data_IF_024624301206
#
_entry.id   IF_024624301206
#
_cell.length_a   1.000
_cell.length_b   1.000
_cell.length_c   1.000
_cell.angle_alpha   90.00
_cell.angle_beta   90.00
_cell.angle_gamma   90.00
#
_symmetry.space_group_name_H-M   'P 1'
#
loop_
_entity.id
_entity.type
_entity.pdbx_description
1 polymer ?
#
# COMPACT_ATOMS: atom_id res chain seq x y z
N UNK A 1 15.79 18.94 4.87
CA UNK A 1 15.73 17.90 6.12
C UNK A 1 14.66 17.43 6.52
N UNK A 2 13.57 17.22 5.69
CA UNK A 2 12.39 17.09 6.60
C UNK A 2 12.00 15.35 7.21
N UNK A 3 12.49 15.95 8.67
CA UNK A 3 11.71 14.91 9.66
C UNK A 3 10.38 15.09 9.53
N UNK A 4 9.61 13.89 9.29
CA UNK A 4 8.91 13.65 9.29
C UNK A 4 8.41 13.12 10.63
N UNK A 5 7.54 13.71 11.56
CA UNK A 5 7.67 13.37 12.91
C UNK A 5 6.85 11.87 12.75
N UNK A 6 7.44 11.19 13.73
CA UNK A 6 7.67 9.74 13.77
C UNK A 6 5.93 9.62 14.60
N UNK A 7 5.23 10.84 15.20
CA UNK A 7 3.81 9.84 15.66
C UNK A 7 2.90 10.15 14.49
N UNK A 8 3.18 10.54 13.47
CA UNK A 8 2.01 10.55 12.52
C UNK A 8 1.88 9.10 11.47
N UNK A 9 3.04 7.95 11.77
CA UNK A 9 3.13 6.77 11.24
C UNK A 9 2.05 6.01 11.87
N UNK A 10 2.20 6.41 12.96
CA UNK A 10 1.29 5.37 14.09
C UNK A 10 0.08 5.11 14.49
N UNK A 11 -0.53 6.56 14.50
CA UNK A 11 -2.59 5.92 13.78
C UNK A 11 -3.32 4.88 14.24
N UNK A 12 -2.96 4.27 12.77
CA UNK A 12 -3.90 3.14 12.75
C UNK A 12 -3.24 1.78 13.59
N UNK A 13 -2.00 2.07 14.31
CA UNK A 13 -1.15 0.80 15.21
C UNK A 13 -1.23 1.01 16.71
N UNK A 14 -1.53 2.56 16.79
CA UNK A 14 -2.11 2.85 17.91
C UNK A 14 -3.13 3.13 18.59
N UNK A 15 -3.97 3.41 17.72
CA UNK A 15 -5.38 3.28 17.36
C UNK A 15 -6.26 1.90 17.92
N UNK A 16 -5.77 0.64 17.61
CA UNK A 16 -6.54 -0.80 17.66
C UNK A 16 -5.15 -1.05 18.52
N UNK A 17 -6.12 -1.49 20.28
CA UNK A 17 -5.14 -2.54 21.13
C UNK A 17 -5.55 -4.08 20.67
N UNK A 18 -6.65 -4.46 19.65
CA UNK A 18 -6.41 -5.68 19.22
C UNK A 18 -5.88 -6.09 17.93
N UNK A 19 -4.77 -6.78 17.79
CA UNK A 19 -4.34 -7.19 16.42
C UNK A 19 -5.60 -8.04 15.74
N UNK A 20 -6.64 -8.84 15.98
CA UNK A 20 -7.72 -8.53 15.28
C UNK A 20 -8.54 -8.48 14.20
N UNK A 21 -8.48 -6.96 15.25
CA UNK A 21 -9.44 -5.77 14.25
C UNK A 21 -8.70 -4.62 13.29
N UNK A 22 -7.46 -4.90 13.89
CA UNK A 22 -6.18 -4.16 13.01
C UNK A 22 -6.16 -5.18 11.76
N UNK A 23 -5.82 -6.58 11.93
CA UNK A 23 -6.27 -7.81 10.98
C UNK A 23 -7.21 -7.34 9.71
N UNK A 24 -8.06 -7.24 10.42
CA UNK A 24 -9.59 -7.46 9.86
C UNK A 24 -9.41 -5.84 9.02
N UNK A 25 -8.99 -4.45 9.39
CA UNK A 25 -9.26 -3.18 8.90
C UNK A 25 -7.73 -3.48 7.54
N UNK A 26 -6.81 -3.30 7.98
CA UNK A 26 -5.92 -3.79 6.97
C UNK A 26 -6.23 -4.67 5.75
N UNK A 27 -6.89 -6.05 6.10
CA UNK A 27 -7.20 -6.75 5.14
C UNK A 27 -8.58 -6.45 4.28
N UNK A 28 -9.10 -5.55 4.58
CA UNK A 28 -10.29 -5.07 3.92
C UNK A 28 -9.73 -3.82 2.77
N UNK A 29 -8.97 -3.47 3.83
CA UNK A 29 -8.38 -1.80 3.50
C UNK A 29 -7.30 -2.02 1.69
N UNK A 30 -6.57 -3.25 1.86
CA UNK A 30 -5.82 -3.69 0.68
C UNK A 30 -6.46 -4.22 -0.06
N UNK A 31 -7.22 -5.11 -0.17
CA UNK A 31 -8.49 -5.68 -0.51
C UNK A 31 -9.50 -4.46 -1.44
N UNK A 32 -9.67 -3.17 -0.93
CA UNK A 32 -10.28 -2.32 -1.62
C UNK A 32 -8.90 -1.47 -2.35
N UNK A 33 -7.88 -1.34 -1.75
CA UNK A 33 -7.14 -0.98 -2.73
C UNK A 33 -6.54 -1.68 -4.06
N UNK A 34 -7.03 -2.91 -3.89
CA UNK A 34 -6.29 -3.61 -5.10
C UNK A 34 -7.48 -3.86 -6.05
N UNK A 35 -9.00 -2.89 -5.86
CA UNK A 35 -9.88 -3.15 -6.58
C UNK A 35 -10.31 -1.55 -7.32
N UNK A 36 -9.19 -0.67 -7.56
CA UNK A 36 -8.98 0.73 -7.81
C UNK A 36 -9.07 0.57 -8.96
N UNK A 37 -9.32 1.18 -9.69
CA UNK A 37 -9.47 1.42 -10.93
C UNK A 37 -8.93 2.73 -11.63
N UNK A 38 -8.78 3.06 -12.94
CA UNK A 38 -8.26 4.43 -13.78
C UNK A 38 -9.30 5.76 -13.44
N UNK A 39 -8.73 6.47 -12.84
CA UNK A 39 -10.38 7.65 -12.32
C UNK A 39 -11.05 7.73 -11.25
N UNK A 40 -11.14 6.43 -10.72
CA UNK A 40 -11.73 6.30 -9.34
C UNK A 40 -11.02 7.17 -8.49
N UNK A 41 -12.01 7.83 -7.33
CA UNK A 41 -11.69 8.25 -5.93
C UNK A 41 -11.46 7.62 -5.06
N UNK A 42 -10.63 7.48 -4.03
CA UNK A 42 -10.23 6.94 -3.39
C UNK A 42 -10.46 7.57 -2.21
N UNK A 43 -11.36 7.15 -0.98
CA UNK A 43 -11.94 7.66 -0.01
C UNK A 43 -10.88 7.03 0.95
N UNK A 44 -9.94 7.84 2.05
CA UNK A 44 -9.10 7.21 3.05
C UNK A 44 -9.33 7.84 4.29
N UNK A 45 -9.97 8.83 4.59
CA UNK A 45 -10.41 9.68 5.75
C UNK A 45 -10.84 9.01 6.82
N UNK A 46 -11.83 8.01 6.37
CA UNK A 46 -12.13 6.67 7.46
C UNK A 46 -11.35 5.50 7.52
N UNK A 47 -11.76 4.22 8.96
CA UNK A 47 -10.71 3.53 8.91
C UNK A 47 -10.75 2.48 7.96
N UNK A 48 -11.87 2.56 7.27
CA UNK A 48 -11.82 1.48 5.73
C UNK A 48 -12.16 2.22 4.49
N UNK A 49 -11.16 2.01 4.18
CA UNK A 49 -11.17 2.87 2.57
C UNK A 49 -12.77 2.57 2.00
N UNK A 50 -13.12 3.51 0.72
CA UNK A 50 -14.15 3.06 0.22
C UNK A 50 -14.19 3.77 -1.13
N UNK A 51 -14.43 3.67 -2.36
CA UNK A 51 -13.92 3.95 -3.92
C UNK A 51 -15.17 4.46 -3.80
N UNK A 52 -15.19 5.61 -4.56
CA UNK A 52 -15.95 6.47 -5.15
C UNK A 52 -15.90 6.94 -6.63
N UNK A 53 -16.88 6.67 -7.64
CA UNK A 53 -16.62 6.37 -8.91
C UNK A 53 -16.92 8.04 -9.23
N UNK A 54 -17.05 8.45 -10.13
CA UNK A 54 -17.23 9.52 -10.82
C UNK A 54 -18.91 9.34 -11.58
N UNK A 55 -18.92 8.47 -11.81
CA UNK A 55 -20.46 7.85 -12.51
C UNK A 55 -21.29 8.09 -11.24
N UNK A 56 -21.20 7.80 -9.85
CA UNK A 56 -21.75 8.19 -9.26
C UNK A 56 -22.60 9.69 -8.49
N UNK A 57 -21.27 10.34 -9.34
CA UNK A 57 -21.56 11.80 -8.76
C UNK A 57 -21.59 12.89 -9.82
N UNK A 58 -22.47 12.65 -10.74
CA UNK A 58 -22.12 13.26 -12.29
C UNK A 58 -23.25 14.33 -12.26
N UNK A 59 -23.94 14.78 -11.11
CA UNK A 59 -24.46 16.16 -10.69
C UNK A 59 -23.75 17.34 -9.77
N UNK A 60 -22.36 16.82 -9.16
CA UNK A 60 -21.47 17.98 -8.80
C UNK A 60 -20.06 17.85 -9.51
N UNK A 61 -19.92 19.37 -9.32
CA UNK A 61 -18.38 19.50 -10.22
C UNK A 61 -17.47 18.69 -9.58
N UNK A 62 -16.22 17.95 -9.64
CA UNK A 62 -15.19 17.55 -8.69
C UNK A 62 -14.59 18.27 -8.28
N UNK A 63 -13.88 19.41 -8.04
CA UNK A 63 -13.58 20.62 -7.58
C UNK A 63 -14.17 21.11 -6.42
N UNK A 64 -15.58 21.11 -6.18
CA UNK A 64 -16.41 21.14 -5.61
C UNK A 64 -16.67 20.11 -4.83
N UNK A 65 -16.93 19.60 -4.92
CA UNK A 65 -16.73 17.62 -3.99
C UNK A 65 -15.38 17.64 -3.36
N UNK A 66 -14.47 17.91 -4.03
CA UNK A 66 -12.75 17.65 -3.35
C UNK A 66 -12.56 18.82 -2.48
N UNK A 67 -13.17 19.31 -2.59
CA UNK A 67 -12.93 21.20 -1.58
C UNK A 67 -14.33 20.64 -0.48
N UNK A 68 -14.78 20.07 -0.79
CA UNK A 68 -16.00 20.24 0.04
C UNK A 68 -15.54 19.29 1.32
N UNK A 69 -15.04 18.02 1.01
CA UNK A 69 -14.78 16.86 1.69
C UNK A 69 -13.30 17.06 2.27
N UNK A 70 -12.29 18.03 1.82
CA UNK A 70 -10.73 18.16 1.95
C UNK A 70 -9.94 16.91 1.67
N UNK A 71 -10.37 16.20 0.33
CA UNK A 71 -10.13 15.20 -0.09
C UNK A 71 -8.39 15.66 -0.70
N UNK A 72 -7.48 15.84 0.22
CA UNK A 72 -6.33 16.46 -0.55
C UNK A 72 -5.37 15.06 -1.12
N UNK A 73 -4.94 15.00 -2.59
CA UNK A 73 -3.88 13.68 -3.11
C UNK A 73 -2.87 13.50 -1.87
N UNK A 74 -2.31 14.14 -1.23
CA UNK A 74 -1.59 13.87 -0.25
C UNK A 74 -2.02 13.03 0.90
N UNK A 75 -3.05 13.54 1.68
CA UNK A 75 -3.62 12.79 2.88
C UNK A 75 -3.89 11.21 2.24
N UNK A 76 -4.47 11.40 1.00
CA UNK A 76 -4.76 10.07 0.22
C UNK A 76 -3.08 8.83 0.35
N UNK A 77 -2.19 9.56 0.00
CA UNK A 77 -0.92 9.00 -0.15
C UNK A 77 -0.66 8.39 1.00
N UNK A 78 -0.63 9.56 1.99
CA UNK A 78 0.18 9.42 3.64
C UNK A 78 -0.77 7.91 4.20
N UNK A 79 -2.40 8.12 3.98
CA UNK A 79 -2.87 7.05 4.37
C UNK A 79 -2.94 5.66 3.99
N UNK A 80 -2.22 5.52 2.65
CA UNK A 80 -2.04 4.63 1.91
C UNK A 80 -0.61 4.00 2.36
N UNK A 81 0.32 4.68 2.76
CA UNK A 81 1.81 4.61 3.12
C UNK A 81 1.78 3.82 4.41
N UNK A 82 0.63 4.24 5.25
CA UNK A 82 0.28 3.58 6.73
C UNK A 82 -0.59 2.42 6.63
N UNK A 83 -1.10 2.29 5.78
CA UNK A 83 -2.15 1.04 5.59
C UNK A 83 -0.89 -0.56 5.42
N UNK A 84 0.35 0.16 4.49
CA UNK A 84 1.15 -0.76 4.75
C UNK A 84 2.39 -0.15 5.01
N UNK A 85 2.53 0.40 6.23
CA UNK A 85 3.37 0.04 7.48
C UNK A 85 2.86 -0.67 8.69
N UNK A 86 1.05 -0.21 8.72
CA UNK A 86 0.32 -1.55 9.82
C UNK A 86 0.51 -2.88 8.75
N UNK A 87 0.25 -3.41 7.89
CA UNK A 87 0.18 -4.65 7.16
C UNK A 87 1.79 -4.74 7.32
N UNK A 88 2.92 -4.14 6.91
CA UNK A 88 4.27 -4.67 7.78
C UNK A 88 4.74 -5.27 9.02
N UNK A 89 3.77 -4.00 10.00
CA UNK A 89 3.86 -4.46 11.51
C UNK A 89 2.93 -5.78 11.81
N UNK A 90 1.66 -5.62 10.89
CA UNK A 90 1.12 -7.18 11.13
C UNK A 90 1.85 -8.60 10.69
N UNK A 91 2.52 -8.27 9.82
CA UNK A 91 3.28 -9.58 9.58
C UNK A 91 5.01 -9.68 10.83
N UNK A 92 5.44 -8.58 11.19
CA UNK A 92 6.86 -8.53 12.04
C UNK A 92 6.64 -9.11 13.40
N UNK A 93 5.28 -8.00 13.93
CA UNK A 93 5.27 -8.42 14.98
C UNK A 93 4.37 -8.86 16.28
N UNK A 94 3.23 -8.80 14.92
CA UNK A 94 1.88 -9.70 15.68
C UNK A 94 2.07 -11.20 15.60
N UNK A 95 1.91 -11.93 16.60
CA UNK A 95 1.59 -13.35 16.50
C UNK A 95 0.41 -13.57 15.45
N UNK A 96 0.89 -14.12 14.08
CA UNK A 96 -0.06 -14.29 13.31
C UNK A 96 0.27 -16.12 12.84
N UNK A 97 -0.78 -16.28 12.68
CA UNK A 97 -1.14 -17.92 11.95
C UNK A 97 -0.58 -17.73 10.54
N UNK A 98 -0.39 -19.49 10.01
CA UNK A 98 0.60 -18.85 8.91
C UNK A 98 -0.69 -18.87 7.43
N UNK A 99 -1.51 -19.05 7.89
CA UNK A 99 -2.55 -18.94 6.67
C UNK A 99 -2.53 -17.71 6.53
N UNK A 100 -2.85 -16.46 7.50
CA UNK A 100 -2.99 -15.18 8.06
C UNK A 100 -1.99 -14.35 7.52
N UNK A 101 -0.55 -14.79 7.74
CA UNK A 101 0.44 -13.76 6.90
C UNK A 101 0.22 -14.09 5.37
N UNK A 102 0.23 -15.66 5.44
CA UNK A 102 0.24 -15.86 4.07
C UNK A 102 -0.69 -14.98 3.08
N UNK A 103 -2.37 -15.01 3.88
CA UNK A 103 -3.48 -13.49 3.26
C UNK A 103 -3.28 -12.78 2.99
N UNK A 104 -2.20 -11.93 4.07
CA UNK A 104 -1.67 -10.58 4.37
C UNK A 104 -0.51 -10.48 3.21
N UNK A 105 0.07 -11.65 2.90
CA UNK A 105 1.28 -11.33 1.79
C UNK A 105 0.31 -10.84 0.43
N UNK A 106 -0.49 -11.75 0.46
CA UNK A 106 -1.46 -12.44 -1.08
C UNK A 106 -1.71 -10.35 -1.29
N UNK A 107 -2.72 -9.81 -0.31
CA UNK A 107 -3.51 -8.97 -0.12
C UNK A 107 -2.58 -7.75 -0.59
N UNK A 108 -1.24 -7.61 -0.43
CA UNK A 108 -0.15 -6.69 -0.16
C UNK A 108 0.17 -6.74 -1.91
N UNK A 109 0.24 -8.21 -2.39
CA UNK A 109 0.98 -8.21 -3.50
C UNK A 109 -0.51 -7.55 -4.71
N UNK A 110 -1.90 -8.15 -4.35
CA UNK A 110 -3.09 -7.83 -4.44
C UNK A 110 -3.05 -6.17 -4.76
N UNK A 111 -2.86 -5.23 -4.07
CA UNK A 111 -2.95 -3.91 -3.69
C UNK A 111 -2.24 -3.31 -4.71
N UNK A 112 -0.58 -3.89 -5.21
CA UNK A 112 -0.05 -3.17 -6.05
C UNK A 112 -0.69 -3.15 -7.72
N UNK A 113 -1.92 -3.81 -7.94
CA UNK A 113 -1.97 -3.50 -9.18
C UNK A 113 -3.14 -2.05 -8.94
N UNK A 114 -4.19 -2.00 -7.79
CA UNK A 114 -4.69 -0.64 -7.06
C UNK A 114 -3.65 0.92 -7.36
N UNK A 115 -2.54 0.68 -6.56
CA UNK A 115 -1.33 1.98 -6.58
C UNK A 115 -0.93 1.85 -7.98
N UNK A 116 -0.81 1.00 -9.12
CA UNK A 116 -0.78 1.74 -10.78
C UNK A 116 -2.00 2.29 -10.95
N UNK A 117 -2.94 1.79 -10.85
CA UNK A 117 -4.56 2.21 -11.81
C UNK A 117 -3.94 3.75 -10.67
N UNK A 118 -3.69 4.31 -9.46
CA UNK A 118 -3.88 5.40 -8.85
C UNK A 118 -2.98 6.22 -9.84
N UNK A 119 -1.49 5.65 -10.03
CA UNK A 119 -0.55 6.60 -10.47
C UNK A 119 -0.97 6.58 -11.94
N UNK A 120 -1.72 5.90 -12.59
CA UNK A 120 -2.50 6.83 -13.98
C UNK A 120 -3.52 7.89 -13.89
N UNK A 121 -4.30 7.48 -12.83
CA UNK A 121 -4.70 8.72 -12.39
C UNK A 121 -4.32 9.50 -11.97
N UNK A 122 -3.37 9.99 -11.37
CA UNK A 122 -2.22 11.02 -10.81
C UNK A 122 -1.05 11.47 -11.79
N UNK A 123 -1.62 10.81 -12.94
CA UNK A 123 -0.22 10.58 -13.57
C UNK A 123 0.20 12.55 -13.80
N UNK A 124 -0.39 13.60 -13.93
CA UNK A 124 -0.12 14.87 -14.08
C UNK A 124 0.35 15.50 -13.08
N UNK A 125 0.51 14.99 -11.68
CA UNK A 125 0.94 15.32 -10.23
C UNK A 125 2.43 14.30 -10.22
N UNK A 126 3.32 15.01 -10.55
CA UNK A 126 4.52 14.05 -10.65
C UNK A 126 5.23 13.81 -9.02
N UNK A 127 4.71 14.60 -8.25
CA UNK A 127 5.20 14.42 -6.72
C UNK A 127 4.37 13.05 -6.20
N UNK A 128 2.84 13.11 -6.42
CA UNK A 128 2.37 11.63 -6.16
C UNK A 128 2.89 10.59 -6.59
N UNK A 129 2.92 11.10 -8.32
CA UNK A 129 3.48 9.42 -8.79
C UNK A 129 4.10 9.11 -8.55
N UNK A 130 5.66 9.83 -8.30
CA UNK A 130 6.98 9.41 -7.71
C UNK A 130 6.54 8.34 -6.66
N UNK A 131 5.94 9.00 -5.07
CA UNK A 131 6.41 8.46 -4.20
C UNK A 131 5.43 7.46 -4.39
N UNK A 132 4.17 7.20 -5.28
CA UNK A 132 3.67 5.96 -5.07
C UNK A 132 4.47 4.74 -6.09
N UNK A 133 5.18 5.52 -6.61
CA UNK A 133 6.22 4.70 -7.82
C UNK A 133 7.38 4.15 -6.34
N UNK A 134 7.72 4.60 -5.71
CA UNK A 134 8.79 4.39 -4.34
C UNK A 134 7.96 3.29 -3.38
N UNK A 135 6.99 3.64 -3.23
CA UNK A 135 5.95 2.90 -2.05
C UNK A 135 6.17 1.46 -2.81
N UNK A 136 5.66 1.26 -3.67
CA UNK A 136 5.37 -0.12 -4.67
C UNK A 136 6.86 -0.60 -4.89
N UNK A 137 8.21 0.30 -4.97
CA UNK A 137 9.03 -0.91 -5.27
C UNK A 137 9.42 -0.88 -3.66
N UNK A 138 9.29 -0.57 -2.77
CA UNK A 138 9.56 -0.52 -1.49
C UNK A 138 9.28 -1.56 -1.06
N UNK A 139 7.53 -1.85 -0.83
CA UNK A 139 6.78 -3.10 -0.53
C UNK A 139 7.20 -4.68 -1.32
N UNK A 140 7.31 -4.18 -2.97
CA UNK A 140 7.42 -5.26 -3.47
C UNK A 140 9.09 -6.07 -2.64
N UNK A 141 9.94 -5.29 -2.54
CA UNK A 141 11.10 -5.34 -1.86
C UNK A 141 11.27 -6.02 -0.20
N UNK A 142 9.83 -5.79 0.00
CA UNK A 142 9.57 -5.72 1.52
C UNK A 142 9.36 -7.02 1.70
N UNK A 143 8.32 -7.55 0.60
CA UNK A 143 7.46 -8.89 0.60
C UNK A 143 8.61 -10.29 0.05
N UNK A 144 9.51 -9.72 -0.60
CA UNK A 144 10.65 -10.94 -1.01
C UNK A 144 11.08 -11.06 -0.11
N UNK A 145 11.96 -9.71 1.05
CA UNK A 145 12.67 -10.26 2.18
C UNK A 145 11.99 -11.01 3.10
N UNK A 146 10.47 -10.63 4.03
CA UNK A 146 9.81 -11.65 4.31
C UNK A 146 9.37 -13.21 4.09
N UNK A 147 9.23 -13.57 2.53
CA UNK A 147 9.07 -14.67 1.94
C UNK A 147 10.44 -15.13 2.41
N UNK A 148 11.51 -14.72 2.29
CA UNK A 148 12.70 -15.47 2.35
C UNK A 148 13.07 -15.71 3.77
N UNK A 149 12.50 -14.78 4.42
CA UNK A 149 12.56 -15.78 6.60
C UNK A 149 11.51 -16.69 6.73
N UNK A 150 10.23 -16.56 6.01
CA UNK A 150 9.33 -17.42 6.66
C UNK A 150 9.92 -19.12 5.40
N UNK A 151 10.92 -18.92 4.57
CA UNK A 151 11.50 -20.79 4.13
C UNK A 151 12.47 -20.52 3.54
N UNK A 152 13.81 -20.83 4.77
CA UNK A 152 15.02 -20.50 4.59
C UNK A 152 15.69 -21.49 3.44
N UNK A 153 14.63 -22.40 2.79
CA UNK A 153 15.23 -23.37 1.87
C UNK A 153 15.03 -22.70 0.62
N UNK A 154 14.41 -21.02 -0.14
CA UNK A 154 14.37 -20.94 -1.25
C UNK A 154 15.75 -20.23 -1.43
N UNK A 155 17.18 -20.18 -0.30
CA UNK A 155 17.86 -18.95 -0.46
C UNK A 155 19.10 -19.41 -1.64
N UNK A 156 19.29 -20.90 -1.99
CA UNK A 156 19.95 -21.47 -2.75
C UNK A 156 19.60 -20.78 -4.63
N UNK A 157 18.31 -20.79 -4.63
CA UNK A 157 17.57 -20.55 -6.04
C UNK A 157 18.54 -18.82 -6.92
N UNK A 158 18.86 -17.97 -6.29
CA UNK A 158 18.57 -16.47 -6.38
C UNK A 158 19.93 -16.57 -6.58
N UNK A 159 21.38 -16.96 -6.53
CA UNK A 159 22.61 -17.11 -6.10
C UNK A 159 23.12 -17.32 -8.07
N UNK A 160 22.19 -17.68 -8.53
CA UNK A 160 22.46 -18.49 -10.13
C UNK A 160 21.78 -17.17 -10.81
N UNK A 161 20.46 -16.39 -10.53
CA UNK A 161 19.94 -15.32 -11.33
C UNK A 161 21.21 -13.46 -10.74
N UNK A 162 22.08 -13.58 -10.01
CA UNK A 162 22.44 -12.46 -9.61
C UNK A 162 24.37 -12.50 -10.65
N UNK A 163 24.31 -13.86 -11.07
CA UNK A 163 26.05 -14.00 -11.52
C UNK A 163 25.47 -13.41 -13.15
N UNK A 164 24.60 -13.63 -14.09
CA UNK A 164 24.05 -13.59 -15.25
C UNK A 164 24.33 -11.74 -15.76
N UNK A 165 24.27 -10.85 -15.10
CA UNK A 165 24.28 -9.61 -15.54
C UNK A 165 25.95 -9.10 -15.01
N UNK A 166 27.33 -9.67 -14.78
CA UNK A 166 28.42 -9.27 -14.79
C UNK A 166 29.31 -9.85 -15.84
N UNK A 167 28.79 -10.53 -16.82
CA UNK A 167 30.07 -10.75 -17.97
C UNK A 167 29.49 -10.60 -19.43
N UNK A 168 29.90 -8.91 -19.77
CA UNK A 168 30.01 -8.04 -20.83
C UNK A 168 31.33 -7.12 -21.32
N UNK A 169 31.94 -8.30 -20.96
CA UNK A 169 33.51 -7.28 -21.80
C UNK A 169 34.11 -8.07 -22.58
N UNK A 170 33.84 -7.18 -23.84
CA UNK A 170 35.19 -7.42 -24.99
C UNK A 170 34.55 -6.69 -26.08
#
# INVERSE_FOLDING_TARGET
MFSVDREDKQKLIDCYEDPQELLHIVSVNLLTLAKVQTDDYLMTTGDLFAIQRPADYRLIPIGVFRFYYGYSRQTTLDNIKQLYDSAKYLLEKVQLTDEERKKVRELIKKSHRGLKKLQVTYIKDVAVYSELQILLEETDRGIYVLDLISNPSDVHTIKHRATTFGSGSE
#
